data_IF_329852155887
#
_entry.id   IF_329852155887
#
_cell.length_a   1.000
_cell.length_b   1.000
_cell.length_c   1.000
_cell.angle_alpha   90.00
_cell.angle_beta   90.00
_cell.angle_gamma   90.00
#
_symmetry.space_group_name_H-M   'P 1'
#
loop_
_entity.id
_entity.type
_entity.pdbx_description
1 polymer ?
#
# COMPACT_ATOMS: atom_id res chain seq x y z
N UNK A 1 10.50 -21.53 18.38
CA UNK A 1 9.05 -21.16 18.65
C UNK A 1 7.86 -21.61 18.28
N UNK A 2 7.57 -22.48 18.58
CA UNK A 2 6.26 -23.67 18.88
C UNK A 2 5.27 -22.73 18.12
N UNK A 3 4.84 -23.27 16.72
CA UNK A 3 3.78 -22.07 16.22
C UNK A 3 1.95 -21.99 16.82
N UNK A 4 2.19 -23.26 17.80
CA UNK A 4 1.41 -23.48 18.58
C UNK A 4 0.89 -22.12 19.75
N UNK A 5 2.19 -21.69 19.79
CA UNK A 5 2.21 -20.51 20.80
C UNK A 5 1.81 -18.84 19.81
N UNK A 6 1.65 -19.05 18.93
CA UNK A 6 1.37 -17.92 18.00
C UNK A 6 -0.10 -17.87 17.76
N UNK A 7 -0.97 -16.96 18.41
CA UNK A 7 -2.04 -17.24 18.45
C UNK A 7 -2.44 -15.74 17.01
N UNK A 8 -2.15 -14.65 16.91
CA UNK A 8 -2.30 -14.05 16.47
C UNK A 8 -1.13 -13.32 15.62
N UNK A 9 -0.84 -12.99 14.25
CA UNK A 9 -0.13 -12.96 13.28
C UNK A 9 -0.88 -11.64 12.91
N UNK A 10 -0.35 -10.46 13.03
CA UNK A 10 -0.41 -8.83 12.08
C UNK A 10 0.45 -8.53 11.47
N UNK A 11 -0.92 -8.19 10.56
CA UNK A 11 0.02 -8.13 8.76
C UNK A 11 0.00 -5.93 8.99
N UNK A 12 1.01 -6.16 8.58
CA UNK A 12 1.39 -4.17 8.29
C UNK A 12 1.28 -3.66 6.90
N UNK A 13 0.59 -2.79 6.19
CA UNK A 13 -0.18 -2.49 5.09
C UNK A 13 -0.15 -1.31 5.15
N UNK A 14 0.05 -0.40 4.35
CA UNK A 14 -0.15 0.82 3.46
C UNK A 14 -1.61 1.17 3.01
N UNK A 15 -2.61 2.20 3.48
CA UNK A 15 -3.80 2.38 3.11
C UNK A 15 -3.96 2.45 1.27
N UNK A 16 -3.09 2.89 0.57
CA UNK A 16 -2.79 2.90 -0.90
C UNK A 16 -1.72 1.97 -1.12
N UNK A 17 -1.74 1.65 -2.61
CA UNK A 17 -1.01 0.46 -2.99
C UNK A 17 0.03 1.56 -4.20
N UNK A 18 1.26 0.96 -3.96
CA UNK A 18 2.55 1.63 -4.73
C UNK A 18 3.32 0.56 -5.61
N UNK A 19 4.09 0.93 -6.85
CA UNK A 19 4.33 -0.08 -7.07
C UNK A 19 5.60 0.21 -8.06
N UNK A 20 6.96 -0.89 -8.12
CA UNK A 20 8.02 0.12 -9.04
C UNK A 20 7.70 -0.87 -10.11
N UNK A 21 8.45 -0.42 -11.64
CA UNK A 21 7.92 -1.09 -12.87
C UNK A 21 7.14 -1.12 -13.30
N UNK A 22 7.00 -2.09 -15.10
CA UNK A 22 6.29 -2.06 -15.64
C UNK A 22 5.37 -3.82 -14.87
N UNK A 23 4.15 -3.64 -15.03
CA UNK A 23 3.34 -4.68 -14.82
C UNK A 23 1.71 -4.45 -14.17
N UNK A 24 0.93 -5.38 -14.13
CA UNK A 24 -0.74 -5.26 -13.76
C UNK A 24 -0.72 -3.99 -12.91
N UNK A 25 -1.59 -3.48 -12.54
CA UNK A 25 -1.85 -2.82 -11.75
C UNK A 25 -2.98 -2.04 -11.79
N UNK A 26 -4.08 -2.95 -10.93
CA UNK A 26 -5.41 -2.46 -11.32
C UNK A 26 -6.03 -1.54 -10.61
N UNK A 27 -5.54 -0.93 -9.69
CA UNK A 27 -6.01 0.25 -8.76
C UNK A 27 -5.34 1.23 -9.08
N UNK A 28 -4.66 1.25 -10.23
CA UNK A 28 -3.64 2.19 -10.09
C UNK A 28 -4.20 3.93 -10.76
N UNK A 29 -3.60 5.05 -10.21
CA UNK A 29 -4.14 6.32 -10.44
C UNK A 29 -3.23 7.17 -10.92
N UNK A 30 -3.25 6.55 -12.71
CA UNK A 30 -1.91 7.16 -13.27
C UNK A 30 -2.39 8.91 -13.45
N UNK A 31 -2.87 9.73 -12.91
CA UNK A 31 -3.56 10.97 -13.13
C UNK A 31 -2.76 11.89 -11.74
N UNK A 32 -3.98 13.15 -11.59
CA UNK A 32 -3.85 13.85 -10.78
C UNK A 32 -3.86 13.46 -8.96
N UNK A 33 -4.45 12.80 -8.89
CA UNK A 33 -4.85 11.59 -7.47
C UNK A 33 -3.31 10.54 -7.57
N UNK A 34 -2.80 9.84 -8.69
CA UNK A 34 -1.79 9.57 -8.50
C UNK A 34 -0.38 10.11 -7.80
N UNK A 35 -0.37 11.12 -8.80
CA UNK A 35 0.71 12.39 -8.15
C UNK A 35 0.10 12.81 -7.08
N UNK A 36 -0.52 13.11 -6.75
CA UNK A 36 -0.69 13.56 -4.83
C UNK A 36 -0.54 12.57 -4.22
N UNK A 37 -0.80 11.38 -3.97
CA UNK A 37 -0.69 10.21 -3.27
C UNK A 37 1.34 9.95 -3.05
N UNK A 38 2.20 10.35 -4.42
CA UNK A 38 3.11 9.98 -4.45
C UNK A 38 4.10 11.15 -3.88
N UNK A 39 3.61 12.66 -3.96
CA UNK A 39 3.85 13.68 -3.08
C UNK A 39 4.14 13.35 -1.85
N UNK A 40 2.83 13.25 -1.42
CA UNK A 40 2.47 13.39 0.49
C UNK A 40 2.93 12.03 0.76
N UNK A 41 2.78 10.85 0.33
CA UNK A 41 3.34 10.35 0.70
C UNK A 41 5.22 9.82 0.69
N UNK A 42 5.70 10.67 -0.20
CA UNK A 42 6.70 10.73 -0.22
C UNK A 42 7.53 9.40 -1.05
N UNK A 43 6.51 8.75 -2.28
CA UNK A 43 6.76 7.56 -2.92
C UNK A 43 7.72 7.51 -4.20
N UNK A 44 8.73 7.49 -3.37
CA UNK A 44 10.23 7.90 -4.60
C UNK A 44 10.90 6.40 -4.34
N UNK A 45 11.62 6.17 -5.30
CA UNK A 45 12.90 4.98 -5.04
C UNK A 45 14.12 5.35 -4.37
N UNK A 46 14.96 5.23 -2.91
CA UNK A 46 15.72 5.70 -2.02
C UNK A 46 16.98 5.71 -3.23
N UNK A 47 17.03 4.81 -3.88
CA UNK A 47 18.65 4.79 -5.22
C UNK A 47 18.59 5.97 -5.82
N UNK A 48 17.29 5.85 -6.56
CA UNK A 48 17.05 6.15 -7.99
C UNK A 48 16.43 7.37 -7.87
N UNK A 49 16.08 7.85 -6.97
CA UNK A 49 14.94 8.36 -6.63
C UNK A 49 13.41 9.18 -7.88
N UNK A 50 13.67 7.41 -8.19
CA UNK A 50 12.12 7.18 -9.47
C UNK A 50 10.92 7.10 -8.33
N UNK A 51 10.00 8.29 -9.23
CA UNK A 51 8.79 8.03 -8.83
C UNK A 51 8.00 6.38 -9.18
N UNK A 52 7.36 6.16 -7.82
CA UNK A 52 6.56 4.85 -7.75
C UNK A 52 4.97 4.92 -8.21
N UNK A 53 4.39 4.43 -8.91
CA UNK A 53 2.94 3.66 -9.41
C UNK A 53 2.53 4.15 -8.31
N UNK A 54 1.23 4.94 -8.22
CA UNK A 54 0.25 4.76 -6.69
C UNK A 54 -0.91 4.73 -7.25
N UNK A 55 -1.53 3.97 -6.18
CA UNK A 55 -2.93 3.41 -6.62
C UNK A 55 -3.69 3.10 -5.61
N UNK A 56 -5.38 3.24 -5.37
CA UNK A 56 -6.16 2.85 -4.51
C UNK A 56 -5.56 1.64 -3.59
N UNK A 57 -5.98 1.46 -2.53
CA UNK A 57 -5.91 0.38 -1.67
C UNK A 57 -6.28 -0.56 -2.67
N UNK A 58 -6.08 -2.01 -2.94
CA UNK A 58 -6.26 -3.04 -3.32
C UNK A 58 -6.60 -4.31 -2.57
N UNK A 59 -8.11 -4.35 -2.62
CA UNK A 59 -8.60 -4.80 -1.16
C UNK A 59 -8.41 -6.75 -1.83
N UNK A 60 -8.74 -7.22 -3.12
CA UNK A 60 -8.30 -8.36 -3.45
C UNK A 60 -7.11 -8.92 -3.47
N UNK A 61 -6.01 -7.93 -3.79
CA UNK A 61 -4.66 -8.57 -3.16
C UNK A 61 -4.13 -8.49 -1.80
N UNK A 62 -4.73 -7.88 -1.45
CA UNK A 62 -4.51 -7.76 0.63
C UNK A 62 -4.88 -9.05 1.02
N UNK A 63 -6.16 -9.33 0.28
CA UNK A 63 -7.28 -10.73 1.15
C UNK A 63 -6.17 -11.36 0.57
N UNK A 64 -5.75 -12.13 -0.49
CA UNK A 64 -4.99 -13.46 -1.16
C UNK A 64 -3.60 -13.00 -0.12
N UNK A 65 -2.54 -11.71 -0.36
CA UNK A 65 -1.66 -11.65 0.94
C UNK A 65 -2.10 -12.64 2.28
N UNK A 66 -2.79 -11.69 2.61
CA UNK A 66 -3.54 -12.35 4.21
C UNK A 66 -3.99 -13.91 4.67
N UNK A 67 -4.22 -14.25 3.71
CA UNK A 67 -4.70 -15.73 3.63
C UNK A 67 -3.75 -16.45 3.19
N UNK A 68 -2.48 -16.44 2.27
CA UNK A 68 -1.04 -17.03 2.42
C UNK A 68 -0.15 -16.71 3.32
N UNK A 69 -0.46 -15.40 3.84
CA UNK A 69 0.38 -15.61 4.91
C UNK A 69 -0.03 -15.35 6.39
N UNK A 70 -1.27 -16.52 6.54
CA UNK A 70 -1.76 -16.65 7.54
C UNK A 70 -2.12 -15.83 8.62
N UNK A 71 -1.90 -14.42 8.35
CA UNK A 71 -2.53 -13.45 9.07
C UNK A 71 -3.93 -13.27 9.43
N UNK A 72 -3.60 -12.52 11.11
CA UNK A 72 -4.78 -12.72 11.87
C UNK A 72 -5.62 -11.28 11.51
N UNK A 73 -4.86 -10.28 11.14
CA UNK A 73 -5.36 -8.93 11.94
C UNK A 73 -4.29 -7.91 10.56
N UNK A 74 -5.12 -6.55 10.48
CA UNK A 74 -3.85 -5.78 9.62
C UNK A 74 -4.02 -4.87 9.83
N UNK A 75 -3.07 -3.79 10.31
CA UNK A 75 -2.55 -2.18 10.85
C UNK A 75 -2.50 -1.76 9.15
N UNK A 76 -3.59 -0.90 9.34
CA UNK A 76 -2.86 0.49 8.34
C UNK A 76 -2.02 1.20 8.59
N UNK A 77 -1.42 1.76 7.74
CA UNK A 77 -0.28 2.81 8.10
C UNK A 77 -0.63 3.81 6.98
N UNK A 78 -0.17 4.90 6.85
CA UNK A 78 0.07 6.02 6.27
C UNK A 78 -1.87 6.38 5.42
N UNK A 79 -2.32 6.25 6.19
CA UNK A 79 -4.07 6.55 6.13
C UNK A 79 -3.98 8.11 6.37
N UNK A 80 -3.18 9.06 6.78
CA UNK A 80 -2.36 10.49 6.88
C UNK A 80 -3.04 11.03 5.54
N UNK A 81 -2.18 10.25 4.44
CA UNK A 81 -1.92 10.41 2.73
C UNK A 81 -2.98 10.20 2.43
N UNK A 82 -3.73 9.46 2.65
CA UNK A 82 -5.13 9.77 1.64
C UNK A 82 -6.30 10.82 2.13
N UNK A 83 -6.55 11.47 3.36
CA UNK A 83 -6.74 12.74 4.13
C UNK A 83 -6.43 13.84 3.03
N UNK A 84 -4.94 13.85 3.35
CA UNK A 84 -4.22 15.23 2.43
C UNK A 84 -4.36 14.88 1.05
N UNK A 85 -4.53 13.70 0.69
CA UNK A 85 -4.74 14.19 -1.30
C UNK A 85 -6.08 14.15 -1.45
N UNK A 86 -7.24 13.82 -0.37
CA UNK A 86 -8.37 13.81 -0.99
C UNK A 86 -8.85 15.45 -0.62
N UNK A 87 -8.25 16.17 0.26
CA UNK A 87 -8.52 17.55 0.80
C UNK A 87 -7.82 18.47 -0.39
N UNK A 88 -6.93 17.65 -1.46
CA UNK A 88 -6.37 18.79 -2.73
C UNK A 88 -6.87 18.14 -3.90
N UNK A 89 -7.55 17.27 -3.72
CA UNK A 89 -8.48 16.83 -5.10
C UNK A 89 -9.63 17.85 -4.77
#
# INVERSE_FOLDING_TARGET
>A
MSPNVINHILAITKAYTTRVGNGPFPTEQDNEIGNKLGEIGHEFGTVTNRKRRCGWFDSVLVRQALTQSGATGIALTKIDVLDLSLIHI
#
